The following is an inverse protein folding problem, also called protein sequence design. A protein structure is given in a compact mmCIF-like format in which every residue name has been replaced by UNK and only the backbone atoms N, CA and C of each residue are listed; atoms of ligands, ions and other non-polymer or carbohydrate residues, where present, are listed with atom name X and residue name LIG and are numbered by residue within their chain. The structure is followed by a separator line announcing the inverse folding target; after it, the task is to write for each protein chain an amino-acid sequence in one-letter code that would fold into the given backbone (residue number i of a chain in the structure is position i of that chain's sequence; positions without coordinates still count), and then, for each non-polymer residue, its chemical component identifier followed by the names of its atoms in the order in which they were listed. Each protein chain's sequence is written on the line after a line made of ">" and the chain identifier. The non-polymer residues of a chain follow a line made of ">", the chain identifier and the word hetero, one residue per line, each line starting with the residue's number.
data_IF_521171135648
#
_entry.id   IF_521171135648
#
_cell.length_a   1.000
_cell.length_b   1.000
_cell.length_c   1.000
_cell.angle_alpha   90.00
_cell.angle_beta   90.00
_cell.angle_gamma   90.00
#
_symmetry.space_group_name_H-M   'P 1'
#
loop_
_entity.id
_entity.type
_entity.pdbx_description
1 polymer ?
#
# COMPACT_ATOMS: atom_id res chain seq x y z
N UNK A 1 -4.85 9.41 9.33
CA UNK A 1 -3.19 8.80 9.14
C UNK A 1 -2.55 9.30 7.80
N UNK A 2 -1.79 10.28 8.01
CA UNK A 2 -0.83 10.53 6.77
C UNK A 2 -0.02 9.93 6.17
N UNK A 3 -0.36 8.86 5.21
CA UNK A 3 0.48 7.83 4.51
C UNK A 3 1.72 8.63 3.29
N UNK A 4 1.66 10.09 3.61
CA UNK A 4 3.10 10.24 2.34
C UNK A 4 4.04 9.34 2.58
N UNK A 5 4.68 9.65 3.20
CA UNK A 5 6.15 8.58 3.65
C UNK A 5 5.88 6.99 3.07
N UNK A 6 4.46 6.54 3.17
CA UNK A 6 4.27 5.50 1.98
C UNK A 6 4.03 5.66 0.69
N UNK A 7 3.58 6.86 0.31
CA UNK A 7 3.60 7.59 -1.52
C UNK A 7 4.96 7.68 -2.21
N UNK A 8 5.94 8.10 -0.84
CA UNK A 8 7.36 8.12 -1.57
C UNK A 8 7.86 6.98 -1.36
N UNK A 9 7.58 6.11 -0.76
CA UNK A 9 8.68 5.09 -0.65
C UNK A 9 7.94 4.42 -2.35
N UNK A 10 6.89 3.95 -2.25
CA UNK A 10 6.10 3.25 -3.82
C UNK A 10 6.77 4.07 -4.61
N UNK A 11 6.37 5.44 -4.91
CA UNK A 11 7.52 6.26 -5.94
C UNK A 11 9.15 5.79 -6.33
N UNK A 12 9.65 5.57 -5.26
CA UNK A 12 11.00 5.61 -5.09
C UNK A 12 11.15 4.32 -5.92
N UNK A 13 10.61 3.17 -5.44
CA UNK A 13 10.50 1.86 -5.40
C UNK A 13 10.49 1.34 -6.62
N UNK A 14 9.27 2.46 -7.20
CA UNK A 14 9.12 1.95 -8.96
C UNK A 14 9.49 3.22 -9.83
N UNK A 15 10.25 4.02 -9.48
CA UNK A 15 10.57 5.52 -10.32
C UNK A 15 11.05 4.71 -11.31
N UNK A 16 11.46 3.72 -11.89
CA UNK A 16 11.83 3.22 -13.15
C UNK A 16 11.24 2.06 -13.71
N UNK A 17 9.97 1.93 -13.25
CA UNK A 17 8.86 0.91 -13.63
C UNK A 17 8.16 1.66 -14.99
N UNK A 18 8.33 0.49 -16.41
CA UNK A 18 7.52 0.71 -17.75
C UNK A 18 6.53 -0.44 -18.64
N UNK A 19 6.39 -0.72 -17.14
CA UNK A 19 5.21 -2.31 -17.37
C UNK A 19 3.55 -2.06 -17.26
N UNK A 20 3.80 -0.92 -16.81
CA UNK A 20 2.38 -0.40 -16.60
C UNK A 20 2.26 -0.59 -14.53
N UNK A 21 3.09 -1.14 -14.23
CA UNK A 21 2.93 -1.42 -12.40
C UNK A 21 3.81 -0.09 -12.18
N UNK A 22 3.59 1.20 -12.26
CA UNK A 22 4.15 2.38 -12.21
C UNK A 22 3.45 2.90 -10.94
N UNK A 23 4.24 3.83 -10.18
CA UNK A 23 3.45 4.49 -9.39
C UNK A 23 1.81 4.86 -9.19
N UNK A 24 1.62 5.53 -10.49
CA UNK A 24 0.26 5.88 -10.85
C UNK A 24 -1.03 4.63 -11.15
N UNK A 25 -0.30 3.43 -11.09
CA UNK A 25 -1.43 2.20 -11.08
C UNK A 25 -1.84 1.63 -9.62
N UNK A 26 -0.42 1.88 -8.81
CA UNK A 26 -1.22 2.08 -7.80
C UNK A 26 -2.15 3.00 -6.63
N UNK A 27 -2.24 4.66 -7.17
CA UNK A 27 -2.28 5.33 -6.95
C UNK A 27 -3.56 5.32 -7.85
N UNK A 28 -4.35 4.98 -8.31
CA UNK A 28 -5.31 4.42 -9.23
C UNK A 28 -5.93 3.33 -8.45
N UNK A 29 -5.30 2.49 -8.03
CA UNK A 29 -5.77 1.45 -7.20
C UNK A 29 -6.60 1.36 -6.05
N UNK A 30 -5.56 2.95 -5.26
CA UNK A 30 -6.08 2.79 -4.30
C UNK A 30 -6.88 4.20 -4.32
N UNK A 31 -7.26 4.69 -4.84
CA UNK A 31 -8.86 5.32 -5.51
C UNK A 31 -10.29 4.93 -5.47
N UNK A 32 -9.93 3.61 -6.20
CA UNK A 32 -10.68 2.82 -6.51
C UNK A 32 -11.41 1.82 -5.53
N UNK A 33 -10.19 1.24 -4.68
CA UNK A 33 -10.45 0.61 -3.74
C UNK A 33 -10.73 1.47 -2.36
N UNK A 34 -10.62 2.47 -2.23
CA UNK A 34 -10.94 3.45 -1.05
C UNK A 34 -12.61 3.82 -1.46
N UNK A 35 -13.20 3.77 -3.03
CA UNK A 35 -14.35 3.84 -3.46
C UNK A 35 -15.55 3.05 -3.54
N UNK A 36 -14.62 1.73 -3.35
CA UNK A 36 -15.55 0.39 -2.94
C UNK A 36 -15.54 0.51 -1.47
N UNK A 37 -14.75 0.90 -0.97
CA UNK A 37 -14.80 0.47 0.68
C UNK A 37 -15.97 1.64 1.32
N UNK A 38 -15.59 2.37 1.05
CA UNK A 38 -16.99 3.55 1.36
C UNK A 38 -18.20 3.30 1.01
N UNK A 39 -18.32 2.53 -0.28
CA UNK A 39 -20.09 2.51 -0.53
C UNK A 39 -20.37 1.25 -0.03
N UNK A 40 -19.67 0.16 0.29
CA UNK A 40 -20.14 -1.27 1.33
C UNK A 40 -19.89 -0.87 2.50
N UNK A 41 -19.49 0.31 2.80
CA UNK A 41 -19.72 0.38 4.36
C UNK A 41 -20.50 2.50 4.67
N UNK A 42 -21.63 2.39 4.35
CA UNK A 42 -21.77 3.86 4.60
C UNK A 42 -21.44 4.90 5.93
N UNK A 43 -21.12 3.78 6.97
CA UNK A 43 -20.74 4.55 8.19
C UNK A 43 -19.46 4.79 8.26
N UNK A 44 -18.19 4.39 7.57
CA UNK A 44 -16.86 4.59 7.21
C UNK A 44 -16.57 6.14 7.31
N UNK A 45 -16.01 7.00 7.52
CA UNK A 45 -14.90 7.90 6.89
C UNK A 45 -14.00 7.35 6.24
N UNK A 46 -13.87 8.85 5.18
CA UNK A 46 -12.69 8.45 4.12
C UNK A 46 -11.48 8.50 5.39
N UNK A 47 -11.43 9.25 6.35
CA UNK A 47 -10.43 9.27 7.20
C UNK A 47 -10.08 7.96 8.33
N UNK A 48 -10.77 6.99 8.03
CA UNK A 48 -10.83 6.09 9.29
C UNK A 48 -9.51 4.99 8.87
N UNK A 49 -9.08 4.21 10.02
CA UNK A 49 -8.57 3.36 9.99
C UNK A 49 -8.18 2.42 9.08
N UNK A 50 -9.61 1.88 8.56
CA UNK A 50 -9.86 1.14 7.62
C UNK A 50 -9.18 1.47 6.25
N UNK A 51 -9.85 2.71 5.81
CA UNK A 51 -9.41 3.59 4.46
C UNK A 51 -7.69 3.54 4.49
N UNK A 52 -6.88 4.15 5.44
CA UNK A 52 -5.96 3.85 5.49
C UNK A 52 -5.52 2.65 5.14
N UNK A 53 -5.22 1.52 5.92
CA UNK A 53 -4.96 0.15 5.70
C UNK A 53 -5.22 0.01 4.06
N UNK A 54 -6.38 0.08 3.24
CA UNK A 54 -6.71 -0.15 2.36
C UNK A 54 -5.50 0.61 1.23
N UNK A 55 -5.41 2.00 1.72
CA UNK A 55 -4.50 2.73 0.55
C UNK A 55 -3.22 2.31 0.67
N UNK A 56 -2.60 1.86 2.07
CA UNK A 56 -1.06 1.80 2.15
C UNK A 56 -1.09 0.26 1.12
N UNK A 57 -2.10 -0.87 1.70
CA UNK A 57 -2.13 -1.72 0.87
C UNK A 57 -1.82 -1.53 -1.14
N UNK A 58 -2.77 -1.08 -1.42
CA UNK A 58 -3.01 -0.01 -2.61
C UNK A 58 -1.65 0.16 -3.24
N UNK A 59 -0.90 1.16 -2.33
CA UNK A 59 -0.19 1.76 -2.84
C UNK A 59 1.39 0.82 -2.97
N UNK A 60 1.26 -0.33 -1.73
CA UNK A 60 2.21 -1.14 -1.58
C UNK A 60 2.26 -2.63 -2.62
N UNK A 61 1.85 -2.91 -3.01
CA UNK A 61 1.05 -4.40 -3.59
C UNK A 61 2.16 -4.47 -4.68
N UNK A 62 2.10 -4.01 -5.31
CA UNK A 62 3.46 -3.73 -7.04
C UNK A 62 4.80 -3.74 -6.54
N UNK A 63 4.82 -3.30 -5.33
CA UNK A 63 6.39 -3.12 -4.85
C UNK A 63 7.44 -4.09 -4.42
N UNK A 64 6.57 -5.73 -4.03
CA UNK A 64 6.84 -7.23 -4.33
C UNK A 64 6.59 -7.94 -4.93
N UNK A 65 5.79 -7.44 -6.20
CA UNK A 65 5.49 -8.56 -7.33
C UNK A 65 6.97 -8.85 -7.95
N UNK A 66 6.83 -9.95 -8.04
CA UNK A 66 8.21 -10.87 -8.52
C UNK A 66 8.62 -10.72 -9.92
N UNK A 67 7.43 -10.11 -10.91
CA UNK A 67 8.24 -10.10 -11.64
C UNK A 67 8.56 -8.63 -11.83
N UNK A 68 8.82 -7.16 -10.99
CA UNK A 68 9.40 -6.10 -11.24
C UNK A 68 10.09 -6.05 -10.25
N UNK A 69 10.05 -7.00 -9.17
CA UNK A 69 10.98 -6.95 -7.36
C UNK A 69 11.81 -7.84 -8.06
N UNK A 70 13.40 -7.60 -7.96
CA UNK A 70 14.25 -8.47 -7.78
C UNK A 70 14.31 -9.37 -6.49
N UNK A 71 13.77 -8.89 -5.31
CA UNK A 71 14.14 -9.14 -3.87
C UNK A 71 13.18 -8.67 -2.83
N UNK A 72 12.03 -8.84 -3.36
CA UNK A 72 11.09 -9.12 -2.15
C UNK A 72 11.13 -8.59 -0.68
N UNK A 73 11.48 -9.78 -0.51
CA UNK A 73 11.97 -9.92 0.87
C UNK A 73 12.57 -8.29 1.75
N UNK A 74 13.63 -8.31 1.02
CA UNK A 74 14.16 -7.11 1.50
C UNK A 74 12.98 -5.78 1.31
N UNK A 75 12.37 -5.67 0.38
CA UNK A 75 11.11 -4.34 0.45
C UNK A 75 10.38 -4.87 1.30
N UNK A 76 10.28 -5.88 1.60
CA UNK A 76 9.15 -6.44 2.92
C UNK A 76 9.89 -5.99 4.12
N UNK A 77 11.47 -6.22 4.48
CA UNK A 77 11.59 -5.99 5.35
C UNK A 77 11.88 -4.38 5.49
N UNK A 78 12.24 -3.53 4.77
CA UNK A 78 12.02 -2.09 4.34
C UNK A 78 10.16 -1.60 4.78
N UNK A 79 9.34 -1.72 4.03
CA UNK A 79 7.79 -1.72 4.53
C UNK A 79 7.70 -2.12 6.27
N UNK A 80 8.61 -3.31 7.06
CA UNK A 80 8.65 -3.39 7.73
C UNK A 80 8.81 -2.45 8.64
N UNK A 81 9.98 -2.00 8.54
CA UNK A 81 10.18 -0.65 9.41
C UNK A 81 10.10 0.63 9.08
N UNK A 82 9.18 0.76 7.62
CA UNK A 82 8.15 1.82 7.24
C UNK A 82 7.02 2.00 8.52
N UNK A 83 6.15 1.04 8.52
CA UNK A 83 4.74 1.14 8.50
C UNK A 83 5.05 1.48 10.27
N UNK A 84 5.50 1.22 10.73
CA UNK A 84 5.51 1.80 12.60
C UNK A 84 5.38 3.06 12.26
N UNK A 85 6.31 4.41 11.61
CA UNK A 85 6.65 5.13 11.57
C UNK A 85 5.54 6.04 11.58
N UNK A 86 4.65 5.51 10.17
CA UNK A 86 3.71 6.52 10.18
C UNK A 86 2.22 6.03 11.06
N UNK A 87 2.09 5.25 12.04
CA UNK A 87 1.67 5.24 12.66
C UNK A 87 0.65 3.64 12.84
N UNK A 88 0.80 3.29 11.98
CA UNK A 88 -0.08 1.94 11.81
C UNK A 88 0.42 0.71 13.25
N UNK A 89 -0.53 0.13 13.75
CA UNK A 89 0.07 -0.97 15.00
C UNK A 89 0.57 -2.28 14.38
N UNK A 90 0.72 -3.26 15.00
CA UNK A 90 1.44 -4.31 15.17
C UNK A 90 0.12 -5.31 13.75
N UNK A 91 -0.64 -5.28 14.81
CA UNK A 91 -2.13 -5.96 13.88
C UNK A 91 -1.77 -5.50 12.10
N UNK A 92 -2.25 -4.21 12.32
CA UNK A 92 -2.54 -3.46 10.92
C UNK A 92 -1.65 -3.85 10.25
N UNK A 93 0.03 -3.63 10.55
CA UNK A 93 1.12 -3.94 9.39
C UNK A 93 1.09 -6.04 9.25
N UNK A 94 0.36 -6.51 10.07
CA UNK A 94 0.48 -8.37 9.75
C UNK A 94 -0.59 -8.00 8.19
N UNK A 95 -1.59 -7.01 8.58
CA UNK A 95 -2.80 -7.31 7.91
C UNK A 95 -2.68 -6.36 6.46
N UNK A 96 -1.88 -5.66 6.21
CA UNK A 96 -1.25 -4.90 5.18
C UNK A 96 -0.08 -5.75 4.41
N UNK A 97 0.61 -6.56 5.03
CA UNK A 97 1.81 -7.23 4.65
C UNK A 97 0.90 -8.61 4.00
N UNK A 98 0.14 -8.95 4.59
CA UNK A 98 -0.25 -10.60 4.31
C UNK A 98 -1.74 -10.26 3.32
N UNK A 99 -2.36 -9.18 3.18
CA UNK A 99 -2.83 -8.81 1.91
C UNK A 99 -2.00 -8.87 0.87
N UNK A 100 -1.04 -7.72 0.74
CA UNK A 100 -0.21 -7.86 -0.22
C UNK A 100 0.73 -8.74 -0.85
N UNK A 101 0.99 -9.46 0.14
CA UNK A 101 1.72 -10.94 -0.32
C UNK A 101 0.65 -12.24 -0.69
N UNK A 102 -0.97 -11.58 -1.10
CA UNK A 102 -1.47 -12.80 -1.52
C UNK A 102 -2.70 -12.02 -2.35
N UNK A 103 -2.01 -11.21 -3.10
CA UNK A 103 -3.10 -10.70 -4.39
C UNK A 103 -3.27 -11.31 -5.26
#
# INVERSE_FOLDING_TARGET
>A
MDIQQVEDFTKKQLANERTGHDFYHGQRVANLATKMYLQDNPAAHQDSRMVAIIRTGSFLHDTIDEKICPNPEKVIAQIKDLLPSVGFSELEIADILFTIQHM
#
